data_IF_202558611685
#
_entry.id   IF_202558611685
#
_cell.length_a   1.000
_cell.length_b   1.000
_cell.length_c   1.000
_cell.angle_alpha   90.00
_cell.angle_beta   90.00
_cell.angle_gamma   90.00
#
_symmetry.space_group_name_H-M   'P 1'
#
loop_
_entity.id
_entity.type
_entity.pdbx_description
1 polymer ?
#
# COMPACT_ATOMS: atom_id res chain seq x y z
N UNK A 1 11.70 8.38 20.65
CA UNK A 1 11.52 6.95 20.46
C UNK A 1 13.33 6.17 21.12
N UNK A 2 13.38 7.10 22.34
CA UNK A 2 14.48 7.77 23.01
C UNK A 2 15.00 5.83 23.95
N UNK A 3 13.33 5.72 24.93
CA UNK A 3 13.08 4.21 25.12
C UNK A 3 13.90 2.92 24.42
N UNK A 4 13.34 3.07 23.68
CA UNK A 4 13.83 2.14 22.50
C UNK A 4 15.07 1.59 22.28
N UNK A 5 15.56 0.42 22.93
CA UNK A 5 16.97 -0.19 22.95
C UNK A 5 17.95 0.65 21.67
N UNK A 6 18.84 0.97 21.53
CA UNK A 6 20.06 0.77 20.51
C UNK A 6 19.63 0.03 19.17
N UNK A 7 19.38 -0.86 19.85
CA UNK A 7 19.38 -2.81 18.73
C UNK A 7 18.38 -2.29 17.83
N UNK A 8 17.13 -2.39 18.83
CA UNK A 8 15.78 -2.09 17.74
C UNK A 8 15.85 -1.09 17.25
N UNK A 9 16.57 0.26 17.62
CA UNK A 9 16.19 1.74 16.59
C UNK A 9 17.04 1.50 15.62
N UNK A 10 18.67 0.50 15.48
CA UNK A 10 19.34 0.34 14.48
C UNK A 10 18.49 -0.16 13.45
N UNK A 11 18.14 -1.59 13.71
CA UNK A 11 16.95 -2.29 13.04
C UNK A 11 15.56 -1.77 12.54
N UNK A 12 15.44 -1.12 13.24
CA UNK A 12 14.40 -0.39 12.65
C UNK A 12 14.56 0.97 11.55
N UNK A 13 15.85 1.21 11.74
CA UNK A 13 16.51 2.44 10.73
C UNK A 13 17.04 1.63 9.33
N UNK A 14 17.09 0.27 9.95
CA UNK A 14 18.08 -0.54 8.40
C UNK A 14 16.30 -0.90 7.78
N UNK A 15 15.47 -1.37 8.55
CA UNK A 15 14.16 -1.84 8.03
C UNK A 15 13.70 -0.71 7.05
N UNK A 16 13.69 0.64 7.38
CA UNK A 16 12.99 1.71 6.60
C UNK A 16 14.03 2.00 5.51
N UNK A 17 15.22 1.48 5.70
CA UNK A 17 16.11 1.77 4.41
C UNK A 17 15.88 0.62 3.38
N UNK A 18 15.48 -0.41 3.68
CA UNK A 18 14.76 -1.78 2.91
C UNK A 18 14.35 -1.43 2.11
N UNK A 19 12.95 -1.49 2.72
CA UNK A 19 11.37 -1.46 2.66
C UNK A 19 11.21 0.03 1.57
N UNK A 20 11.95 1.00 2.05
CA UNK A 20 12.15 2.40 1.14
C UNK A 20 12.84 1.94 0.00
N UNK A 21 13.68 1.21 0.21
CA UNK A 21 14.16 1.16 -1.73
C UNK A 21 13.69 0.03 -2.04
N UNK A 22 12.68 -0.59 -1.89
CA UNK A 22 11.85 -1.58 -2.27
C UNK A 22 10.53 -0.70 -2.40
N UNK A 23 10.17 -0.02 -2.18
CA UNK A 23 9.25 1.36 -2.09
C UNK A 23 9.49 2.08 -3.52
N UNK A 24 10.87 2.99 -3.55
CA UNK A 24 10.93 3.29 -4.42
C UNK A 24 11.44 2.79 -6.08
N UNK A 25 11.66 1.39 -5.96
CA UNK A 25 12.46 0.32 -7.06
C UNK A 25 11.90 -0.67 -7.62
N UNK A 26 11.40 -1.72 -6.77
CA UNK A 26 10.77 -2.77 -6.78
C UNK A 26 9.13 -2.25 -6.82
N UNK A 27 8.35 -1.64 -5.94
CA UNK A 27 6.98 -1.36 -6.25
C UNK A 27 6.20 -0.52 -7.24
N UNK A 28 7.20 0.42 -7.75
CA UNK A 28 6.78 1.26 -9.53
C UNK A 28 6.82 0.16 -10.32
N UNK A 29 7.53 -0.96 -10.67
CA UNK A 29 7.60 -1.78 -11.30
C UNK A 29 6.73 -2.80 -11.45
N UNK A 30 5.70 -3.64 -9.97
CA UNK A 30 5.06 -4.11 -9.90
C UNK A 30 3.91 -3.64 -9.84
N UNK A 31 3.56 -2.41 -9.63
CA UNK A 31 2.01 -1.12 -9.99
C UNK A 31 2.40 -1.42 -11.47
N UNK A 32 3.10 -1.13 -12.07
CA UNK A 32 3.16 -0.72 -13.56
C UNK A 32 2.89 -1.99 -14.51
N UNK A 33 3.36 -3.00 -14.19
CA UNK A 33 3.02 -4.57 -14.39
C UNK A 33 1.38 -5.21 -14.45
N UNK A 34 1.52 -4.40 -13.06
CA UNK A 34 -0.02 -5.09 -12.54
C UNK A 34 -0.98 -3.91 -13.54
N UNK A 35 -0.76 -3.06 -13.75
CA UNK A 35 -1.87 -2.28 -14.22
C UNK A 35 -1.85 -2.50 -15.85
N UNK A 36 -0.98 -3.07 -16.81
CA UNK A 36 -0.87 -3.51 -17.87
C UNK A 36 -1.33 -4.81 -18.01
N UNK A 37 -1.35 -5.41 -17.64
CA UNK A 37 -1.96 -7.04 -17.21
C UNK A 37 -3.64 -6.67 -16.91
N UNK A 38 -4.11 -5.93 -15.86
CA UNK A 38 -5.22 -5.33 -16.12
C UNK A 38 -6.24 -4.62 -17.10
N UNK A 39 -5.20 -3.94 -17.84
CA UNK A 39 -5.72 -3.18 -18.75
C UNK A 39 -5.90 -4.00 -20.15
N UNK A 40 -5.17 -4.86 -20.19
CA UNK A 40 -5.53 -5.60 -21.41
C UNK A 40 -6.24 -6.84 -21.61
N UNK A 41 -6.97 -7.49 -20.19
CA UNK A 41 -8.14 -7.96 -20.00
C UNK A 41 -8.83 -7.54 -19.81
N UNK A 42 -9.35 -6.47 -19.04
CA UNK A 42 -10.23 -5.55 -19.63
C UNK A 42 -10.16 -4.76 -20.84
N UNK A 43 -9.79 -4.54 -21.41
CA UNK A 43 -10.18 -4.33 -22.87
C UNK A 43 -10.12 -5.33 -24.07
N UNK A 44 -10.03 -6.66 -23.66
CA UNK A 44 -10.76 -7.89 -23.95
C UNK A 44 -11.97 -8.23 -23.53
N UNK A 45 -12.00 -8.22 -22.60
CA UNK A 45 -13.40 -8.23 -21.96
C UNK A 45 -14.62 -7.62 -22.21
N UNK A 46 -14.21 -5.87 -22.58
CA UNK A 46 -14.95 -5.02 -23.42
C UNK A 46 -15.04 -5.25 -24.61
N UNK A 47 -14.74 -5.31 -25.69
CA UNK A 47 -14.64 -6.12 -27.21
C UNK A 47 -14.91 -7.34 -27.42
N UNK A 48 -15.26 -7.86 -26.31
CA UNK A 48 -16.12 -9.32 -25.95
C UNK A 48 -17.73 -8.86 -25.93
N UNK A 49 -17.84 -7.70 -26.23
CA UNK A 49 -19.59 -7.28 -25.93
C UNK A 49 -20.05 -6.65 -24.49
N UNK A 50 -19.20 -6.54 -23.56
CA UNK A 50 -19.11 -6.05 -22.07
C UNK A 50 -18.75 -4.31 -21.97
N UNK A 51 -19.65 -3.77 -22.92
CA UNK A 51 -18.98 -2.25 -22.84
C UNK A 51 -19.62 -1.44 -21.54
N UNK A 52 -20.30 -1.83 -20.51
CA UNK A 52 -20.33 -1.32 -19.11
C UNK A 52 -19.18 -1.41 -18.13
N UNK A 53 -17.85 -1.91 -18.76
CA UNK A 53 -16.67 -2.00 -17.91
C UNK A 53 -15.95 -0.60 -18.46
N UNK A 54 -16.20 0.07 -19.35
CA UNK A 54 -15.32 0.78 -19.69
C UNK A 54 -14.46 1.70 -18.59
N UNK A 55 -15.91 2.40 -17.79
CA UNK A 55 -15.33 3.38 -16.78
C UNK A 55 -14.07 2.77 -15.62
N UNK A 56 -13.80 1.51 -15.95
CA UNK A 56 -12.81 0.59 -15.26
C UNK A 56 -11.50 0.65 -15.53
N UNK A 57 -11.14 1.66 -16.94
CA UNK A 57 -9.93 1.51 -17.44
C UNK A 57 -9.54 2.99 -17.45
N UNK A 58 -10.09 4.26 -17.13
CA UNK A 58 -10.37 5.28 -16.64
C UNK A 58 -9.56 5.26 -15.40
N UNK A 59 -10.50 4.70 -14.22
CA UNK A 59 -10.00 4.34 -13.32
C UNK A 59 -8.99 3.75 -12.92
N UNK A 60 -8.53 2.68 -13.20
CA UNK A 60 -7.30 2.15 -13.11
C UNK A 60 -6.05 2.96 -13.33
N UNK A 61 -6.31 3.33 -15.14
CA UNK A 61 -5.34 4.49 -15.51
C UNK A 61 -4.60 5.49 -14.58
N UNK A 62 -5.87 6.14 -13.84
CA UNK A 62 -5.43 6.76 -12.71
C UNK A 62 -4.77 6.48 -11.61
N UNK A 63 -5.68 6.09 -10.68
CA UNK A 63 -5.67 5.37 -9.55
C UNK A 63 -4.27 4.87 -9.34
N UNK A 64 -3.79 3.50 -10.22
CA UNK A 64 -2.40 2.77 -10.30
C UNK A 64 -1.51 3.67 -10.18
N UNK A 65 -1.27 5.10 -10.96
CA UNK A 65 0.08 5.71 -11.24
C UNK A 65 -0.02 6.79 -9.93
N UNK A 66 -1.25 7.03 -9.35
CA UNK A 66 -1.32 7.89 -8.25
C UNK A 66 -0.24 6.91 -7.03
N UNK A 67 -1.02 5.77 -6.90
CA UNK A 67 -0.44 5.16 -5.99
C UNK A 67 0.91 4.72 -5.67
N UNK A 68 1.40 4.37 -7.42
CA UNK A 68 2.27 4.40 -7.47
C UNK A 68 3.28 5.75 -7.02
N UNK A 69 3.04 6.63 -7.72
CA UNK A 69 4.02 8.06 -7.07
C UNK A 69 3.68 8.24 -5.42
N UNK A 70 2.70 7.82 -4.73
CA UNK A 70 2.86 8.29 -3.50
C UNK A 70 3.36 6.98 -2.87
N UNK A 71 3.57 5.76 -3.32
CA UNK A 71 4.53 4.72 -2.40
C UNK A 71 5.78 5.33 -2.73
N UNK A 72 5.94 6.10 -3.72
CA UNK A 72 7.45 5.97 -4.36
C UNK A 72 8.24 7.05 -3.11
N UNK A 73 7.16 8.25 -2.93
CA UNK A 73 7.59 9.62 -2.24
C UNK A 73 7.65 8.72 -0.77
N UNK A 74 6.54 8.19 -0.27
CA UNK A 74 7.13 7.41 0.93
C UNK A 74 8.10 6.35 1.23
N UNK A 75 8.14 6.10 0.12
CA UNK A 75 9.18 5.18 0.44
C UNK A 75 10.68 5.95 0.48
N UNK A 76 10.98 6.78 -0.58
CA UNK A 76 11.90 8.17 -0.69
C UNK A 76 12.13 9.09 1.08
N UNK A 77 11.00 8.88 1.56
CA UNK A 77 10.45 9.35 3.00
C UNK A 77 11.34 8.74 3.58
N UNK A 78 11.34 7.28 4.46
CA UNK A 78 11.44 6.41 4.89
C UNK A 78 12.71 6.34 4.75
N UNK A 79 13.70 6.24 3.14
CA UNK A 79 14.87 6.49 3.74
C UNK A 79 15.70 7.46 4.36
N UNK A 80 15.16 8.73 4.00
CA UNK A 80 15.60 9.88 4.18
C UNK A 80 15.87 10.32 6.04
N UNK A 81 14.36 9.24 6.62
CA UNK A 81 13.96 9.97 7.60
C UNK A 81 14.53 8.87 8.96
N UNK A 82 15.62 7.64 8.79
CA UNK A 82 16.15 6.30 8.56
C UNK A 82 17.30 6.75 9.74
N UNK A 83 17.79 7.89 9.23
CA UNK A 83 19.36 8.58 10.67
C UNK A 83 18.35 8.86 11.76
N UNK A 84 16.84 9.71 11.43
CA UNK A 84 16.57 10.41 12.42
C UNK A 84 15.93 8.88 13.73
N UNK A 85 15.28 8.32 12.80
CA UNK A 85 15.07 6.67 13.11
C UNK A 85 16.08 6.50 14.69
N UNK A 86 17.12 6.26 13.74
CA UNK A 86 18.47 5.83 14.70
C UNK A 86 18.82 6.53 15.86
N UNK A 87 18.61 7.47 15.98
CA UNK A 87 18.61 8.79 16.59
C UNK A 87 17.56 8.54 18.09
N UNK A 88 16.61 8.21 17.62
CA UNK A 88 15.24 7.48 18.28
C UNK A 88 14.36 8.98 18.55
N UNK A 89 14.64 9.88 17.59
CA UNK A 89 13.66 10.94 17.25
C UNK A 89 12.22 10.59 17.35
N UNK A 90 10.99 10.74 18.40
CA UNK A 90 9.57 10.27 18.58
C UNK A 90 8.86 10.61 17.37
N UNK A 91 9.11 11.76 16.93
CA UNK A 91 7.81 11.80 15.50
C UNK A 91 8.10 10.98 14.55
N UNK A 92 9.62 10.25 14.21
CA UNK A 92 9.67 9.53 13.00
C UNK A 92 8.93 8.33 13.22
N UNK A 93 8.10 8.02 14.46
CA UNK A 93 7.33 6.21 14.59
C UNK A 93 6.59 6.68 14.06
N UNK A 94 5.54 7.67 14.22
CA UNK A 94 4.22 7.96 13.39
C UNK A 94 4.52 8.10 11.91
N UNK A 95 5.08 8.68 11.69
CA UNK A 95 5.51 9.20 10.37
C UNK A 95 5.69 7.98 9.36
N UNK A 96 7.10 6.80 10.30
CA UNK A 96 7.44 5.83 9.52
C UNK A 96 5.90 4.55 9.88
N UNK A 97 5.52 4.56 10.36
CA UNK A 97 3.88 3.51 10.83
C UNK A 97 3.13 4.11 9.10
N UNK A 98 2.87 5.74 9.40
CA UNK A 98 2.02 5.57 8.31
C UNK A 98 2.23 5.76 6.92
N UNK A 99 4.01 5.82 6.52
CA UNK A 99 4.08 5.46 5.13
C UNK A 99 4.62 4.05 4.96
N UNK A 100 4.72 3.28 6.31
CA UNK A 100 4.63 1.92 5.71
C UNK A 100 3.10 1.40 5.45
N UNK A 101 1.90 1.63 5.96
CA UNK A 101 0.89 1.94 5.40
C UNK A 101 0.70 1.91 4.08
N UNK A 102 1.19 2.56 3.28
CA UNK A 102 0.87 3.28 1.86
C UNK A 102 0.89 2.50 1.20
N UNK A 103 1.87 1.23 0.98
CA UNK A 103 2.03 0.03 -0.07
C UNK A 103 0.48 -0.91 -0.02
N UNK A 104 0.23 -1.26 1.35
CA UNK A 104 -0.54 -1.74 2.09
C UNK A 104 -2.31 -1.63 1.44
N UNK A 105 -2.58 -0.43 1.52
CA UNK A 105 -3.54 -0.03 1.19
C UNK A 105 -3.33 0.13 -0.20
N UNK A 106 -2.55 0.56 -0.91
CA UNK A 106 -2.27 0.54 -2.37
C UNK A 106 -2.29 -0.59 -3.23
N UNK A 107 -1.88 -1.50 -2.80
CA UNK A 107 -1.89 -3.04 -2.59
C UNK A 107 -2.99 -4.00 -2.98
N UNK A 108 -3.78 -3.50 -1.67
CA UNK A 108 -5.22 -4.29 -1.37
C UNK A 108 -6.12 -3.68 -2.09
N UNK A 109 -5.91 -2.14 -2.34
CA UNK A 109 -6.85 -1.59 -3.93
C UNK A 109 -6.56 -2.18 -5.02
N UNK A 110 -5.25 -2.61 -5.48
CA UNK A 110 -5.04 -2.78 -6.61
C UNK A 110 -5.32 -4.14 -6.93
N UNK A 111 -5.32 -4.95 -5.76
CA UNK A 111 -5.79 -6.24 -5.91
C UNK A 111 -7.15 -7.02 -6.35
N UNK A 112 -8.22 -5.96 -5.56
CA UNK A 112 -9.40 -6.81 -6.23
C UNK A 112 -9.31 -6.38 -7.49
N UNK A 113 -9.17 -5.68 -8.82
CA UNK A 113 -9.16 -5.11 -10.07
C UNK A 113 -8.02 -6.56 -10.73
N UNK A 114 -7.10 -6.96 -10.59
CA UNK A 114 -6.10 -8.25 -10.73
C UNK A 114 -7.02 -9.18 -10.67
N UNK A 115 -7.57 -9.28 -9.61
CA UNK A 115 -7.98 -10.74 -9.28
C UNK A 115 -8.93 -10.74 -10.19
N UNK A 116 -9.64 -9.79 -10.45
CA UNK A 116 -10.72 -10.04 -11.49
C UNK A 116 -10.96 -10.00 -13.00
N UNK A 117 -9.89 -10.02 -13.55
CA UNK A 117 -8.95 -9.62 -14.88
C UNK A 117 -7.94 -10.56 -14.74
N UNK A 118 -7.27 -10.88 -14.64
CA UNK A 118 -5.87 -11.16 -14.53
C UNK A 118 -6.05 -12.73 -13.54
N UNK A 119 -5.11 -14.09 -14.50
CA UNK A 119 -4.98 -15.08 -13.79
C UNK A 119 -3.76 -15.45 -13.13
N UNK A 120 -3.70 -16.62 -12.44
CA UNK A 120 -2.57 -16.49 -11.54
C UNK A 120 -2.13 -15.72 -10.09
N UNK A 121 -1.28 -15.57 -9.78
CA UNK A 121 -0.21 -14.85 -8.50
C UNK A 121 -0.86 -13.19 -8.85
N UNK A 122 -1.39 -12.88 -7.52
CA UNK A 122 -1.67 -11.41 -7.73
C UNK A 122 -0.38 -10.39 -7.10
N UNK A 123 -0.22 -9.81 -8.15
CA UNK A 123 1.15 -9.03 -8.02
C UNK A 123 0.99 -8.20 -6.40
N UNK A 124 -0.77 -7.55 -7.08
CA UNK A 124 -0.51 -6.69 -5.87
C UNK A 124 -0.36 -6.96 -4.46
N UNK A 125 -0.50 -8.11 -4.15
CA UNK A 125 -0.39 -8.74 -2.64
C UNK A 125 1.04 -8.55 -2.28
N UNK A 126 2.44 -8.53 -2.91
CA UNK A 126 3.49 -8.55 -2.87
C UNK A 126 3.67 -6.90 -2.23
N UNK A 127 2.92 -6.15 -3.30
CA UNK A 127 2.73 -4.57 -2.77
C UNK A 127 2.61 -4.62 -0.99
N UNK A 128 1.82 -5.12 -1.01
CA UNK A 128 0.81 -5.24 0.44
C UNK A 128 2.16 -5.60 1.40
N UNK A 129 2.29 -7.03 1.38
CA UNK A 129 3.05 -7.86 2.10
C UNK A 129 4.08 -7.06 2.19
N UNK A 130 5.15 -6.32 1.79
CA UNK A 130 6.21 -5.01 1.39
C UNK A 130 5.85 -3.97 2.46
N UNK A 131 4.77 -3.30 2.86
CA UNK A 131 4.18 -2.60 3.25
C UNK A 131 3.83 -3.07 4.93
N UNK A 132 3.15 -4.32 5.13
CA UNK A 132 2.74 -4.99 6.14
C UNK A 132 3.96 -5.23 7.13
N UNK A 133 5.10 -5.91 6.28
CA UNK A 133 6.41 -5.77 7.28
C UNK A 133 7.05 -5.07 7.77
N UNK A 134 7.56 -3.70 7.07
CA UNK A 134 8.08 -2.90 7.37
C UNK A 134 6.79 -2.14 8.83
N UNK A 135 5.50 -1.96 8.52
CA UNK A 135 4.47 -1.72 9.35
C UNK A 135 4.12 -2.28 10.90
N UNK A 136 4.70 -3.71 10.60
CA UNK A 136 4.26 -4.86 11.85
C UNK A 136 5.71 -4.77 12.67
N UNK A 137 6.98 -4.53 11.64
CA UNK A 137 8.59 -4.42 12.22
C UNK A 137 8.50 -3.45 13.27
N UNK A 138 7.81 -2.45 12.96
CA UNK A 138 8.13 -0.50 13.52
C UNK A 138 7.12 -0.70 14.86
N UNK A 139 6.55 -1.55 14.68
CA UNK A 139 4.98 -1.78 15.85
C UNK A 139 5.67 -2.63 17.29
N UNK A 140 6.52 -3.74 16.56
CA UNK A 140 6.56 -4.86 17.33
C UNK A 140 8.17 -4.50 17.78
N UNK A 141 9.08 -3.63 17.52
CA UNK A 141 10.11 -3.07 17.73
C UNK A 141 10.33 -2.31 18.70
N UNK A 142 9.58 -0.93 18.87
CA UNK A 142 9.36 -0.28 19.71
C UNK A 142 8.89 -1.10 21.37
N UNK A 143 9.87 0.15 21.88
CA UNK A 143 9.62 -0.67 23.32
C UNK A 143 8.20 -0.31 24.09
N UNK A 144 7.69 -1.27 24.16
CA UNK A 144 6.63 -1.54 25.05
C UNK A 144 6.61 -2.65 25.86
N UNK A 145 5.39 -3.25 26.75
CA UNK A 145 4.94 -3.85 27.09
C UNK A 145 4.13 -4.91 26.12
N UNK A 146 3.89 -6.24 25.97
CA UNK A 146 3.24 -7.07 24.96
C UNK A 146 2.09 -6.80 25.35
N UNK A 147 0.90 -6.52 25.94
CA UNK A 147 -0.29 -6.39 25.91
C UNK A 147 -0.51 -5.10 24.78
N UNK A 148 0.18 -3.72 25.13
CA UNK A 148 0.43 -2.72 24.87
C UNK A 148 0.71 -2.65 23.21
N UNK A 149 1.78 -3.93 22.66
CA UNK A 149 1.67 -4.09 21.38
C UNK A 149 1.04 -4.93 20.86
N UNK A 150 0.35 -5.63 21.07
CA UNK A 150 -0.67 -6.47 20.60
C UNK A 150 -1.69 -5.96 20.17
N UNK A 151 -2.43 -4.89 21.11
CA UNK A 151 -3.49 -4.19 21.30
C UNK A 151 -3.01 -3.10 19.98
N UNK A 152 -1.88 -2.38 19.93
CA UNK A 152 -1.44 -1.66 18.75
C UNK A 152 -1.58 -2.58 17.79
N UNK A 153 -0.85 -3.59 17.23
CA UNK A 153 -1.24 -4.29 15.91
C UNK A 153 -2.67 -4.29 15.98
N UNK A 154 -3.27 -5.21 17.03
CA UNK A 154 -4.47 -5.34 15.92
C UNK A 154 -5.50 -3.76 15.91
N UNK A 155 -5.73 -2.79 16.63
CA UNK A 155 -6.10 -1.62 16.25
C UNK A 155 -5.61 -1.27 14.97
N UNK A 156 -4.36 -1.05 15.25
CA UNK A 156 -3.97 -0.08 13.78
C UNK A 156 -3.62 -0.93 12.53
N UNK A 157 -3.90 -2.21 12.49
CA UNK A 157 -4.10 -3.25 11.10
C UNK A 157 -5.67 -3.15 11.29
N UNK A 158 -6.43 -3.15 12.18
CA UNK A 158 -8.32 -2.78 11.77
C UNK A 158 -8.73 -1.90 11.07
N UNK A 159 -7.78 -0.38 11.47
CA UNK A 159 -8.00 0.94 10.72
C UNK A 159 -7.47 0.98 9.37
N UNK A 160 -6.14 0.19 9.21
CA UNK A 160 -5.45 -0.02 7.91
C UNK A 160 -6.70 -0.49 6.79
N UNK A 161 -7.49 -1.70 7.58
CA UNK A 161 -8.49 -2.66 6.90
C UNK A 161 -9.50 -1.53 6.57
N UNK A 162 -10.36 -1.05 7.37
CA UNK A 162 -11.24 -0.22 6.99
C UNK A 162 -11.03 1.14 6.29
N UNK A 163 -9.21 1.77 5.80
CA UNK A 163 -9.02 3.02 5.07
C UNK A 163 -9.22 2.16 3.76
N UNK A 164 -9.01 0.86 3.49
CA UNK A 164 -8.60 -0.22 1.99
C UNK A 164 -10.00 -0.20 1.56
N UNK A 165 -10.42 -0.76 2.77
CA UNK A 165 -12.07 -0.94 2.84
C UNK A 165 -13.35 -0.14 1.95
N UNK A 166 -12.73 1.05 2.41
CA UNK A 166 -13.49 2.24 2.27
C UNK A 166 -13.15 3.14 1.17
N UNK A 167 -12.16 3.23 0.99
CA UNK A 167 -11.52 3.41 -0.15
C UNK A 167 -11.92 2.71 -1.65
N UNK A 168 -11.84 1.14 -1.86
CA UNK A 168 -12.05 0.40 -2.85
C UNK A 168 -13.73 0.10 -2.96
N UNK A 169 -14.33 0.01 -1.73
CA UNK A 169 -15.88 0.15 -2.67
C UNK A 169 -16.15 1.78 -2.72
N UNK A 170 -15.45 3.04 -2.34
CA UNK A 170 -15.44 4.31 -2.80
C UNK A 170 -14.96 4.51 -4.39
N UNK A 171 -14.45 4.03 -4.82
CA UNK A 171 -14.27 3.63 -6.52
C UNK A 171 -14.76 3.05 -7.28
N UNK A 172 -15.49 1.50 -6.24
CA UNK A 172 -16.30 0.69 -6.96
C UNK A 172 -17.64 0.98 -7.01
N UNK A 173 -18.04 2.17 -5.98
CA UNK A 173 -19.57 3.20 -6.37
C UNK A 173 -19.37 4.03 -7.75
N UNK A 174 -18.44 4.53 -7.71
CA UNK A 174 -17.97 5.75 -8.88
C UNK A 174 -18.13 4.84 -9.58
N UNK A 175 -17.96 3.77 -10.06
CA UNK A 175 -17.65 3.00 -11.24
C UNK A 175 -19.05 2.25 -11.95
N UNK A 176 -19.68 2.19 -11.00
CA UNK A 176 -20.86 1.85 -10.82
C UNK A 176 -22.38 2.94 -11.79
N UNK A 177 -22.05 4.41 -10.50
CA UNK A 177 -22.47 5.65 -11.13
C UNK A 177 -21.89 5.82 -12.41
N UNK A 178 -20.63 5.88 -13.15
CA UNK A 178 -20.59 6.27 -14.45
C UNK A 178 -20.98 5.18 -15.34
N UNK A 179 -21.16 4.24 -15.31
CA UNK A 179 -22.28 3.61 -16.07
C UNK A 179 -23.55 3.46 -16.22
N UNK A 180 -24.17 4.66 -15.12
CA UNK A 180 -25.82 5.06 -15.54
C UNK A 180 -25.39 5.22 -16.48
N UNK A 181 -26.95 5.69 -17.62
CA UNK A 181 -27.75 6.04 -19.08
C UNK A 181 -27.35 7.34 -17.99
N UNK A 182 -27.01 8.61 -18.36
CA UNK A 182 -27.22 10.31 -17.89
C UNK A 182 -28.62 10.58 -18.19
N UNK A 183 -29.08 11.42 -17.24
CA UNK A 183 -30.14 12.17 -17.55
C UNK A 183 -29.92 12.46 -19.13
#
# INVERSE_FOLDING_TARGET
MQETSQKNRTVMAVMAVVIGLLMAYLIPFLTQTSLERVLVNLMAHIDAGNPAFTSGLKLFDFFYPVWRAVIFVAGAALIIISGEIKKGTEWTYALAVTLFALPSVGGMFMFLPYVSWVDGFPLPLIISAIGLVGYFSFILLRKAELPVKLTRLGALTFLGMLSTHAFTIGIGAQRTMWTRPMH
#
